data_IF_850386788497
#
_entry.id   IF_850386788497
#
_cell.length_a   1.000
_cell.length_b   1.000
_cell.length_c   1.000
_cell.angle_alpha   90.00
_cell.angle_beta   90.00
_cell.angle_gamma   90.00
#
_symmetry.space_group_name_H-M   'P 1'
#
loop_
_entity.id
_entity.type
_entity.pdbx_description
1 polymer ?
#
# COMPACT_ATOMS: atom_id res chain seq x y z
N UNK A 1 -38.22 -34.04 -10.00
CA UNK A 1 -38.32 -32.68 -9.90
C UNK A 1 -36.97 -32.44 -8.94
N UNK A 2 -36.37 -31.16 -9.40
CA UNK A 2 -35.45 -31.50 -8.21
C UNK A 2 -35.04 -30.12 -7.49
N UNK A 3 -35.68 -29.90 -6.71
CA UNK A 3 -35.78 -28.52 -5.75
C UNK A 3 -34.28 -28.03 -5.59
N UNK A 4 -34.24 -26.66 -6.26
CA UNK A 4 -32.97 -26.15 -5.64
C UNK A 4 -33.20 -25.23 -4.98
N UNK A 5 -32.89 -25.79 -3.53
CA UNK A 5 -32.75 -24.85 -2.02
C UNK A 5 -31.78 -23.65 -2.32
N UNK A 6 -32.68 -22.38 -1.84
CA UNK A 6 -32.46 -21.18 -2.03
C UNK A 6 -30.60 -21.25 -1.30
N UNK A 7 -30.05 -20.07 -1.99
CA UNK A 7 -28.38 -20.12 -0.98
C UNK A 7 -28.52 -19.50 0.49
N UNK A 8 -27.94 -20.40 1.14
CA UNK A 8 -28.22 -20.24 2.90
C UNK A 8 -27.24 -18.22 2.60
N UNK A 9 -27.80 -17.44 3.18
CA UNK A 9 -28.05 -15.57 3.69
C UNK A 9 -26.83 -15.76 4.11
N UNK A 10 -26.08 -16.67 5.11
CA UNK A 10 -24.61 -16.67 5.59
C UNK A 10 -23.58 -16.96 4.11
N UNK A 11 -24.00 -17.11 2.88
CA UNK A 11 -22.84 -17.05 2.28
C UNK A 11 -22.87 -15.76 1.22
N UNK A 12 -23.76 -15.13 1.01
CA UNK A 12 -24.33 -13.82 0.74
C UNK A 12 -23.39 -12.67 1.44
N UNK A 13 -23.31 -12.89 2.94
CA UNK A 13 -23.41 -11.88 4.30
C UNK A 13 -21.41 -12.49 4.07
N UNK A 14 -20.63 -13.63 4.11
CA UNK A 14 -19.67 -13.81 3.36
C UNK A 14 -19.40 -13.25 2.49
N UNK A 15 -20.12 -13.57 1.50
CA UNK A 15 -19.69 -13.12 -0.06
C UNK A 15 -19.49 -11.21 0.06
N UNK A 16 -20.08 -10.36 0.88
CA UNK A 16 -20.26 -9.23 0.99
C UNK A 16 -19.24 -9.02 1.77
N UNK A 17 -18.96 -9.61 3.24
CA UNK A 17 -17.89 -9.08 4.07
C UNK A 17 -16.22 -9.29 3.15
N UNK A 18 -16.22 -10.09 2.17
CA UNK A 18 -14.76 -10.30 1.83
C UNK A 18 -14.63 -9.50 0.66
N UNK A 19 -15.91 -9.10 -0.51
CA UNK A 19 -15.89 -7.93 -0.88
C UNK A 19 -15.43 -6.62 -0.51
N UNK A 20 -16.14 -6.43 0.69
CA UNK A 20 -16.13 -5.03 1.34
C UNK A 20 -14.06 -5.30 1.86
N UNK A 21 -13.73 -6.15 2.69
CA UNK A 21 -12.69 -6.24 3.00
C UNK A 21 -11.72 -6.35 1.98
N UNK A 22 -11.75 -6.88 0.59
CA UNK A 22 -10.64 -6.69 -0.58
C UNK A 22 -10.42 -5.60 -0.71
N UNK A 23 -11.40 -4.13 -1.12
CA UNK A 23 -11.56 -3.23 -0.84
C UNK A 23 -11.12 -2.24 0.51
N UNK A 24 -10.95 -2.67 1.57
CA UNK A 24 -10.30 -2.19 2.90
C UNK A 24 -8.73 -2.30 2.97
N UNK A 25 -8.35 -3.49 2.23
CA UNK A 25 -7.09 -4.00 2.44
C UNK A 25 -5.88 -3.36 2.08
N UNK A 26 -6.39 -2.00 1.52
CA UNK A 26 -6.15 -1.05 1.04
C UNK A 26 -6.10 0.56 1.76
N UNK A 27 -6.60 0.59 3.06
CA UNK A 27 -7.16 1.67 3.39
C UNK A 27 -6.99 1.60 5.01
N UNK A 28 -5.67 1.85 5.41
CA UNK A 28 -5.27 2.05 6.56
C UNK A 28 -4.90 3.77 7.28
N UNK A 29 -6.48 4.56 7.21
CA UNK A 29 -6.54 5.79 6.95
C UNK A 29 -7.82 6.45 7.80
N UNK A 30 -7.70 6.21 8.66
CA UNK A 30 -9.32 6.96 9.53
C UNK A 30 -10.13 7.42 8.69
N UNK A 31 -11.70 7.42 8.97
CA UNK A 31 -13.06 8.20 8.26
C UNK A 31 -12.97 9.95 8.24
N UNK A 32 -12.98 10.21 7.06
CA UNK A 32 -13.44 12.08 7.30
C UNK A 32 -12.46 12.28 6.22
N UNK A 33 -12.11 12.63 5.42
CA UNK A 33 -11.81 14.13 4.15
C UNK A 33 -12.17 13.92 2.80
N UNK A 34 -13.14 14.53 2.59
CA UNK A 34 -13.71 14.80 0.94
C UNK A 34 -12.69 15.35 0.18
N UNK A 35 -11.57 15.23 0.28
CA UNK A 35 -10.42 15.46 -0.11
C UNK A 35 -10.39 14.93 -1.33
N UNK A 36 -10.05 15.21 -2.78
CA UNK A 36 -9.80 14.31 -3.92
C UNK A 36 -9.40 12.96 -3.74
N UNK A 37 -10.23 12.00 -3.62
CA UNK A 37 -9.20 10.91 -4.30
C UNK A 37 -7.96 11.03 -5.81
N UNK A 38 -6.93 10.78 -5.10
CA UNK A 38 -5.95 11.37 -6.02
C UNK A 38 -6.62 9.82 -6.84
N UNK A 39 -6.08 9.88 -8.58
CA UNK A 39 -6.30 8.63 -9.30
C UNK A 39 -5.47 7.51 -8.49
N UNK A 40 -5.83 6.21 -8.45
CA UNK A 40 -4.93 5.10 -7.73
C UNK A 40 -4.14 4.55 -9.03
N UNK A 41 -3.39 5.60 -9.37
CA UNK A 41 -2.42 5.52 -10.19
C UNK A 41 -0.69 6.01 -9.55
N UNK A 42 0.26 5.87 -10.75
CA UNK A 42 1.52 6.06 -10.45
C UNK A 42 2.06 7.50 -9.30
N UNK A 43 1.25 8.73 -9.92
CA UNK A 43 1.08 9.56 -9.03
C UNK A 43 0.44 9.57 -7.34
N UNK A 44 -0.26 9.38 -7.50
CA UNK A 44 -0.83 9.17 -5.90
C UNK A 44 -0.17 8.14 -5.28
N UNK A 45 0.68 6.93 -5.37
CA UNK A 45 1.81 6.72 -4.58
C UNK A 45 3.01 7.57 -4.63
N UNK A 46 3.15 7.76 -5.44
CA UNK A 46 4.52 8.76 -5.42
C UNK A 46 4.15 10.09 -4.06
N UNK A 47 2.85 10.27 -4.55
CA UNK A 47 2.53 11.71 -3.49
C UNK A 47 2.46 11.21 -1.90
N UNK A 48 2.13 9.97 -1.32
CA UNK A 48 1.88 9.04 -0.20
C UNK A 48 3.40 8.73 0.51
N UNK A 49 4.41 8.77 -0.52
CA UNK A 49 5.41 8.25 -0.65
C UNK A 49 6.47 9.72 -0.07
N UNK A 50 6.40 10.59 -0.56
CA UNK A 50 6.31 11.76 -0.57
C UNK A 50 6.44 12.02 0.86
N UNK A 51 4.78 12.31 1.08
CA UNK A 51 4.37 12.83 2.61
C UNK A 51 5.39 11.84 3.85
N UNK A 52 5.14 11.11 3.47
CA UNK A 52 6.03 9.87 4.55
C UNK A 52 7.38 10.01 4.78
N UNK A 53 8.22 10.63 3.43
CA UNK A 53 9.53 10.99 3.93
C UNK A 53 9.29 12.24 4.56
N UNK A 54 9.03 13.48 4.31
CA UNK A 54 8.57 14.40 5.05
C UNK A 54 7.93 14.52 6.17
N UNK A 55 7.38 13.77 6.65
CA UNK A 55 6.51 13.42 8.14
C UNK A 55 7.90 12.83 8.99
N UNK A 56 8.69 12.21 8.44
CA UNK A 56 9.76 11.23 9.01
C UNK A 56 10.78 12.23 9.28
N UNK A 57 10.97 13.23 8.37
CA UNK A 57 12.15 14.05 8.11
C UNK A 57 11.40 15.36 9.91
N UNK A 58 10.04 15.72 9.40
CA UNK A 58 9.84 16.75 10.46
C UNK A 58 10.22 15.84 11.97
N UNK A 59 9.53 14.80 11.78
CA UNK A 59 9.55 14.45 13.45
C UNK A 59 11.41 13.89 13.47
N UNK A 60 11.87 13.99 12.65
CA UNK A 60 13.18 13.47 13.33
C UNK A 60 14.05 14.86 13.50
N UNK A 61 14.27 16.09 12.88
CA UNK A 61 14.48 16.85 12.98
C UNK A 61 14.01 17.80 13.99
N UNK A 62 12.57 17.58 14.77
CA UNK A 62 11.96 18.26 15.55
C UNK A 62 12.60 17.75 16.76
N UNK A 63 12.48 16.48 16.83
CA UNK A 63 12.69 15.23 18.15
C UNK A 63 14.27 15.75 17.99
N UNK A 64 15.03 15.62 17.47
CA UNK A 64 16.42 15.99 17.38
C UNK A 64 16.55 17.67 18.19
N UNK A 65 15.90 18.41 17.74
CA UNK A 65 16.44 19.99 18.09
C UNK A 65 15.60 19.63 19.78
N UNK A 66 14.43 18.96 20.00
CA UNK A 66 14.02 19.19 21.15
C UNK A 66 15.33 18.28 22.38
N UNK A 67 15.47 17.37 22.21
CA UNK A 67 16.66 16.48 22.79
C UNK A 67 17.74 17.19 22.82
N UNK A 68 18.46 17.81 21.71
CA UNK A 68 19.33 18.82 21.91
C UNK A 68 19.24 20.26 23.16
N UNK A 69 18.15 20.76 22.83
CA UNK A 69 17.66 21.90 23.71
C UNK A 69 17.35 21.23 25.12
N UNK A 70 17.11 20.52 25.66
CA UNK A 70 16.94 19.58 26.86
C UNK A 70 18.04 18.86 27.69
N UNK A 71 18.74 18.32 26.36
CA UNK A 71 20.56 17.75 26.98
C UNK A 71 21.24 18.75 26.84
N UNK A 72 21.10 19.63 26.28
CA UNK A 72 22.27 21.14 25.89
C UNK A 72 23.59 20.09 24.65
N UNK A 73 22.95 19.13 24.10
CA UNK A 73 24.16 18.42 23.20
C UNK A 73 24.17 18.81 21.92
N UNK A 74 23.52 20.06 21.47
CA UNK A 74 23.42 20.46 20.05
C UNK A 74 24.83 20.49 19.55
N UNK A 75 25.06 19.77 18.32
CA UNK A 75 24.21 18.98 17.22
C UNK A 75 23.94 18.02 17.61
N UNK A 76 24.47 17.18 18.36
CA UNK A 76 24.25 15.70 18.48
C UNK A 76 23.45 15.01 18.43
N UNK A 77 22.52 15.42 19.48
CA UNK A 77 21.20 14.87 19.72
C UNK A 77 20.37 14.83 18.14
N UNK A 78 20.42 15.88 16.65
CA UNK A 78 19.67 16.42 16.08
C UNK A 78 20.38 15.95 14.68
N UNK A 79 21.56 15.57 14.88
CA UNK A 79 22.72 14.26 13.79
C UNK A 79 22.16 12.93 14.24
N UNK A 80 21.91 12.54 15.40
CA UNK A 80 21.62 11.09 15.49
C UNK A 80 19.77 10.91 15.27
N UNK A 81 18.93 11.65 15.56
CA UNK A 81 17.35 11.77 15.12
C UNK A 81 17.46 12.44 13.56
N UNK A 82 17.72 13.15 12.76
CA UNK A 82 18.53 12.93 11.76
C UNK A 82 18.51 11.59 10.81
N UNK A 83 19.20 11.11 11.57
CA UNK A 83 19.58 9.59 10.26
C UNK A 83 18.81 8.91 11.05
N UNK A 84 18.32 8.92 12.30
CA UNK A 84 17.46 8.05 12.37
C UNK A 84 15.82 8.24 11.53
N UNK A 85 15.68 9.35 11.53
CA UNK A 85 14.40 9.91 11.17
C UNK A 85 14.20 9.17 9.25
N UNK A 86 15.66 9.90 8.77
CA UNK A 86 15.77 9.71 7.10
C UNK A 86 15.77 8.05 7.19
N UNK A 87 16.41 7.16 8.10
CA UNK A 87 16.23 6.03 8.24
C UNK A 87 14.72 5.21 7.93
N UNK A 88 14.21 5.90 9.59
CA UNK A 88 12.61 5.52 9.57
C UNK A 88 11.43 5.93 8.42
N UNK A 89 12.14 6.82 7.46
CA UNK A 89 11.53 7.39 6.39
C UNK A 89 11.51 6.36 5.14
N UNK A 90 12.75 6.40 4.95
CA UNK A 90 13.22 5.69 3.57
C UNK A 90 12.44 4.03 3.94
N UNK A 91 12.71 3.19 4.74
CA UNK A 91 12.15 1.97 5.66
C UNK A 91 10.62 1.71 5.46
N UNK A 92 10.02 3.61 5.50
CA UNK A 92 8.57 3.17 5.76
C UNK A 92 7.87 2.85 4.01
N UNK A 93 8.47 4.10 3.06
CA UNK A 93 8.67 3.64 2.03
C UNK A 93 8.90 2.56 0.99
N UNK A 94 10.05 1.89 1.89
CA UNK A 94 10.51 0.66 1.21
C UNK A 94 9.76 -0.77 1.41
N UNK A 95 8.92 -0.50 2.59
CA UNK A 95 7.70 -1.55 2.99
C UNK A 95 6.68 -1.10 2.42
N UNK A 96 6.37 0.08 1.83
CA UNK A 96 5.25 0.23 0.99
C UNK A 96 5.27 -0.24 -0.19
N UNK A 97 6.51 0.16 -1.03
CA UNK A 97 6.83 -0.13 -2.34
C UNK A 97 6.93 -1.92 -2.66
N UNK A 98 7.48 -2.52 -1.05
CA UNK A 98 7.72 -3.58 -1.62
C UNK A 98 6.58 -4.72 -0.60
N UNK A 99 5.39 -4.13 0.00
CA UNK A 99 4.41 -4.49 0.10
C UNK A 99 3.50 -4.89 -1.25
N UNK A 100 3.41 -3.98 -1.97
CA UNK A 100 3.08 -3.99 -3.50
C UNK A 100 3.32 -4.67 -4.67
N UNK A 101 4.47 -5.09 -4.69
CA UNK A 101 5.75 -5.76 -5.53
C UNK A 101 5.54 -7.52 -5.57
N UNK A 102 5.03 -7.95 -4.15
CA UNK A 102 5.47 -9.08 -4.17
C UNK A 102 3.91 -9.94 -4.81
N UNK A 103 2.97 -8.99 -4.55
CA UNK A 103 1.40 -10.03 -5.08
C UNK A 103 1.25 -9.32 -6.22
N UNK A 104 1.66 -8.42 -7.03
CA UNK A 104 1.26 -8.05 -8.18
C UNK A 104 2.12 -8.10 -9.55
N UNK A 105 3.27 -9.43 -9.37
CA UNK A 105 3.80 -9.84 -10.49
C UNK A 105 4.02 -10.60 -10.62
N UNK A 106 2.92 -11.33 -11.39
CA UNK A 106 3.06 -12.92 -12.42
C UNK A 106 1.85 -12.79 -12.96
N UNK A 107 1.06 -11.55 -14.22
CA UNK A 107 0.22 -12.18 -15.25
C UNK A 107 0.85 -12.30 -16.28
N UNK A 108 0.80 -13.87 -16.36
CA UNK A 108 1.36 -14.56 -17.39
C UNK A 108 0.51 -13.96 -18.30
N UNK A 109 1.11 -13.19 -19.77
CA UNK A 109 0.71 -13.40 -21.18
C UNK A 109 0.16 -14.61 -21.53
N UNK A 110 -1.56 -14.54 -21.88
CA UNK A 110 -2.19 -15.56 -22.66
C UNK A 110 -1.29 -16.06 -23.63
N UNK A 111 -0.79 -17.25 -23.79
CA UNK A 111 -0.45 -17.76 -24.67
C UNK A 111 -1.37 -18.21 -25.83
N UNK A 112 -0.68 -17.74 -27.18
CA UNK A 112 -1.25 -17.65 -28.59
C UNK A 112 -1.63 -18.86 -28.57
N UNK A 113 -2.78 -19.46 -28.91
CA UNK A 113 -3.61 -20.65 -28.87
C UNK A 113 -4.00 -21.04 -30.52
N UNK A 114 -3.70 -20.07 -31.47
CA UNK A 114 -4.43 -20.23 -32.53
C UNK A 114 -3.44 -20.55 -33.44
N UNK A 115 -2.64 -21.07 -33.34
CA UNK A 115 -1.60 -21.68 -34.43
C UNK A 115 -1.18 -23.67 -34.31
N UNK A 116 -2.55 -24.01 -34.22
CA UNK A 116 -2.93 -25.11 -34.42
C UNK A 116 -4.21 -26.10 -34.91
N UNK A 117 -4.60 -25.36 -35.22
CA UNK A 117 -6.16 -25.88 -36.17
C UNK A 117 -6.05 -25.85 -37.35
N UNK A 118 -5.29 -25.59 -38.10
CA UNK A 118 -5.49 -25.50 -39.42
C UNK A 118 -4.50 -26.35 -40.69
N UNK A 119 -4.33 -27.63 -39.51
CA UNK A 119 -3.24 -28.62 -39.91
C UNK A 119 -4.10 -30.01 -40.76
N UNK A 120 -5.42 -30.08 -39.96
CA UNK A 120 -5.97 -31.27 -40.46
C UNK A 120 -7.35 -31.40 -40.55
N UNK A 121 -7.37 -30.75 -42.11
CA UNK A 121 -8.85 -30.73 -43.05
C UNK A 121 -8.11 -32.12 -44.38
N UNK A 122 -8.51 -33.24 -44.26
CA UNK A 122 -8.22 -33.94 -45.21
C UNK A 122 -9.75 -34.42 -45.70
#
# INVERSE_FOLDING_TARGET
MSDKSPPDPLDDLEARLRKAREGQRGWSGGPGSKYHRPPQGALGTAWRIGTELVAAMIVGVGGGLLLDRWLGTAPWGLIVMFFLGAAAGVLNVYRAVTGFGIAAGYRRPPGDDNERQDGDAH
#
